data_IF_880966523459
#
_entry.id   IF_880966523459
#
_cell.length_a   1.000
_cell.length_b   1.000
_cell.length_c   1.000
_cell.angle_alpha   90.00
_cell.angle_beta   90.00
_cell.angle_gamma   90.00
#
_symmetry.space_group_name_H-M   'P 1'
#
loop_
_entity.id
_entity.type
_entity.pdbx_description
1 polymer ?
#
# COMPACT_ATOMS: atom_id res chain seq x y z
N UNK A 1 17.57 32.99 -11.79
CA UNK A 1 18.11 31.97 -10.46
C UNK A 1 16.96 30.64 -10.89
N UNK A 2 17.35 29.58 -11.41
CA UNK A 2 16.87 28.16 -11.72
C UNK A 2 16.75 28.07 -10.21
N UNK A 3 15.35 28.21 -9.62
CA UNK A 3 14.87 27.36 -8.29
C UNK A 3 15.39 25.74 -8.45
N UNK A 4 16.49 25.44 -7.54
CA UNK A 4 15.93 24.11 -7.13
C UNK A 4 15.12 23.33 -6.63
N UNK A 5 14.46 22.94 -7.91
CA UNK A 5 13.20 22.40 -7.49
C UNK A 5 13.52 20.96 -7.22
N UNK A 6 14.28 20.43 -6.52
CA UNK A 6 14.55 19.33 -5.73
C UNK A 6 13.53 18.33 -4.93
N UNK A 7 12.63 19.20 -4.60
CA UNK A 7 11.80 18.78 -3.39
C UNK A 7 10.56 18.52 -4.25
N UNK A 8 10.15 18.87 -5.01
CA UNK A 8 8.90 19.07 -5.87
C UNK A 8 8.93 17.54 -6.42
N UNK A 9 7.57 16.72 -6.31
CA UNK A 9 6.90 15.65 -6.83
C UNK A 9 6.71 16.09 -8.82
N UNK A 10 7.42 15.21 -9.48
CA UNK A 10 7.34 15.41 -10.85
C UNK A 10 5.81 15.23 -11.27
N UNK A 11 5.31 15.93 -12.39
CA UNK A 11 3.99 15.78 -12.44
C UNK A 11 3.46 14.50 -13.27
N UNK A 12 4.29 13.93 -13.77
CA UNK A 12 4.10 12.44 -14.37
C UNK A 12 4.68 11.50 -13.82
N UNK A 13 4.58 11.05 -13.00
CA UNK A 13 5.97 10.23 -12.22
C UNK A 13 4.53 8.50 -12.70
N UNK A 14 5.42 7.68 -12.25
CA UNK A 14 4.61 6.47 -11.89
C UNK A 14 4.60 5.82 -10.16
N UNK A 15 3.31 5.68 -10.21
CA UNK A 15 2.77 5.58 -8.62
C UNK A 15 2.82 4.25 -8.98
N UNK A 16 3.52 3.38 -7.96
CA UNK A 16 3.87 1.93 -7.75
C UNK A 16 3.23 1.60 -6.39
N UNK A 17 2.86 0.59 -5.89
CA UNK A 17 1.52 0.64 -5.18
C UNK A 17 1.88 -1.39 -5.16
N UNK A 18 1.96 -1.53 -3.42
CA UNK A 18 2.91 -2.84 -3.01
C UNK A 18 2.95 -2.93 -1.79
N UNK A 19 2.75 -3.95 -1.44
CA UNK A 19 2.31 -4.52 0.07
C UNK A 19 3.77 -4.94 0.56
N UNK A 20 4.21 -4.37 2.19
CA UNK A 20 5.07 -5.53 2.24
C UNK A 20 4.96 -6.25 3.82
N UNK A 21 5.17 -7.35 3.84
CA UNK A 21 4.98 -7.65 5.27
C UNK A 21 6.40 -7.31 6.21
N UNK A 22 6.30 -7.35 7.40
CA UNK A 22 7.86 -7.85 8.27
C UNK A 22 7.06 -8.27 9.58
N UNK A 23 8.27 -9.49 9.48
CA UNK A 23 8.16 -10.44 10.52
C UNK A 23 7.98 -10.01 12.29
N UNK A 24 6.93 -10.44 13.07
CA UNK A 24 6.91 -9.96 14.62
C UNK A 24 7.59 -11.13 15.33
N UNK A 25 8.11 -11.36 16.15
CA UNK A 25 8.17 -12.18 17.36
C UNK A 25 6.86 -12.05 18.38
N UNK A 26 6.40 -10.82 18.73
CA UNK A 26 5.78 -10.76 19.94
C UNK A 26 3.92 -10.66 19.27
N UNK A 27 3.61 -10.76 20.58
CA UNK A 27 1.32 -10.01 20.27
C UNK A 27 1.41 -8.55 19.99
N UNK A 28 2.26 -7.86 20.67
CA UNK A 28 1.74 -6.60 21.28
C UNK A 28 1.29 -5.65 20.02
N UNK A 29 1.83 -5.28 19.07
CA UNK A 29 1.92 -4.87 17.85
C UNK A 29 0.43 -5.33 17.51
N UNK A 30 -0.56 -3.53 16.80
CA UNK A 30 -1.13 -4.31 16.10
C UNK A 30 -1.15 -4.49 14.65
N UNK A 31 -2.44 -5.32 14.47
CA UNK A 31 -2.82 -5.50 13.39
C UNK A 31 -1.34 -7.39 12.96
N UNK A 32 -0.63 -7.64 14.21
CA UNK A 32 0.18 -8.84 14.46
C UNK A 32 -0.43 -10.15 14.03
N UNK A 33 -0.03 -10.83 13.41
CA UNK A 33 -0.93 -12.34 13.23
C UNK A 33 -0.27 -13.05 12.34
N UNK A 34 -0.30 -14.24 12.26
CA UNK A 34 -0.21 -15.38 11.54
C UNK A 34 -1.02 -15.33 9.85
N UNK A 35 0.00 -14.73 8.97
CA UNK A 35 -0.51 -14.46 7.66
C UNK A 35 1.16 -14.72 6.57
N UNK A 36 0.46 -14.51 5.49
CA UNK A 36 1.71 -14.73 4.39
C UNK A 36 2.32 -13.20 4.06
N UNK A 37 3.89 -13.33 4.82
CA UNK A 37 4.78 -12.61 4.93
C UNK A 37 5.79 -12.74 3.36
N UNK A 38 5.51 -11.70 1.96
CA UNK A 38 6.03 -11.69 1.20
C UNK A 38 7.55 -11.91 1.30
N UNK A 39 8.25 -10.52 2.15
CA UNK A 39 9.75 -11.01 2.07
C UNK A 39 10.36 -12.48 2.42
N UNK A 40 9.76 -12.82 3.30
CA UNK A 40 9.84 -14.64 3.68
C UNK A 40 9.68 -15.71 2.74
N UNK A 41 8.62 -15.47 2.04
CA UNK A 41 8.10 -16.22 0.85
C UNK A 41 6.81 -17.34 1.71
N UNK A 42 6.84 -17.05 2.73
CA UNK A 42 5.87 -17.76 3.81
C UNK A 42 4.76 -17.67 5.09
N UNK A 43 4.01 -18.22 5.23
CA UNK A 43 2.99 -17.76 6.38
C UNK A 43 3.66 -17.66 7.97
N UNK A 44 3.80 -16.66 8.58
CA UNK A 44 4.55 -16.72 9.96
C UNK A 44 3.77 -15.31 10.48
N UNK A 45 4.29 -15.00 11.81
CA UNK A 45 3.83 -14.04 12.71
C UNK A 45 4.11 -12.89 11.83
N UNK A 46 3.28 -12.04 11.76
CA UNK A 46 4.12 -10.68 10.98
C UNK A 46 3.14 -9.49 10.97
N UNK A 47 3.29 -8.17 10.53
CA UNK A 47 2.57 -7.48 9.97
C UNK A 47 2.25 -7.22 8.35
N UNK A 48 1.29 -6.56 8.11
CA UNK A 48 1.54 -6.37 6.68
C UNK A 48 0.84 -4.65 6.28
N UNK A 49 1.73 -4.20 5.41
CA UNK A 49 1.59 -2.64 5.30
C UNK A 49 1.30 -2.71 3.55
N UNK A 50 0.47 -2.06 2.96
CA UNK A 50 0.29 -1.70 1.61
C UNK A 50 0.87 -0.50 1.64
N UNK A 51 1.78 0.07 0.67
CA UNK A 51 2.58 1.35 0.57
C UNK A 51 2.39 2.00 -0.58
N UNK A 52 2.69 3.26 -1.09
CA UNK A 52 2.64 3.72 -2.47
C UNK A 52 4.27 4.73 -2.61
N UNK A 53 4.75 4.82 -3.40
CA UNK A 53 5.92 5.27 -4.19
C UNK A 53 5.83 5.67 -4.97
N UNK A 54 6.43 6.76 -5.28
CA UNK A 54 6.88 7.52 -6.41
C UNK A 54 8.14 7.45 -7.02
N UNK A 55 7.78 7.32 -8.68
CA UNK A 55 9.08 7.42 -9.31
C UNK A 55 9.03 7.97 -10.58
N UNK A 56 9.99 9.02 -10.63
CA UNK A 56 9.96 10.07 -11.97
C UNK A 56 11.16 9.25 -12.63
N UNK A 57 11.98 7.93 -12.45
CA UNK A 57 12.64 7.93 -13.64
C UNK A 57 14.43 8.22 -12.83
N UNK A 58 14.32 9.01 -12.25
CA UNK A 58 15.30 9.51 -11.18
C UNK A 58 15.52 9.39 -9.57
N UNK A 59 14.11 9.24 -9.01
CA UNK A 59 13.92 9.43 -7.73
C UNK A 59 12.80 8.57 -7.21
N UNK A 60 13.16 7.89 -5.99
CA UNK A 60 12.38 7.15 -5.74
C UNK A 60 11.81 7.80 -4.03
N UNK A 61 10.29 8.25 -3.83
CA UNK A 61 10.13 8.18 -2.93
C UNK A 61 8.82 7.58 -2.19
N UNK A 62 8.55 7.12 -0.95
CA UNK A 62 7.68 6.87 -0.39
C UNK A 62 6.37 7.82 -0.08
N UNK A 63 5.33 7.94 -0.54
CA UNK A 63 3.87 8.65 -0.41
C UNK A 63 3.16 8.56 0.45
N UNK A 64 2.59 7.17 1.08
CA UNK A 64 1.58 6.74 1.85
C UNK A 64 1.91 4.99 2.13
N UNK A 65 1.21 5.08 3.36
CA UNK A 65 1.38 3.57 3.85
C UNK A 65 0.03 3.26 4.46
N UNK A 66 -0.42 2.33 4.12
CA UNK A 66 -1.77 1.66 5.39
C UNK A 66 -1.60 0.52 5.72
N UNK A 67 -1.70 0.10 6.95
CA UNK A 67 -1.81 -0.82 7.56
C UNK A 67 -3.12 -1.96 7.36
N UNK A 68 -2.58 -3.59 6.98
CA UNK A 68 -3.51 -4.37 6.43
C UNK A 68 -4.06 -4.76 7.66
N UNK A 69 -5.31 -4.84 8.13
CA UNK A 69 -5.61 -5.72 9.33
C UNK A 69 -6.60 -6.74 9.20
N UNK A 70 -6.44 -8.13 9.71
CA UNK A 70 -7.09 -9.42 9.07
C UNK A 70 -8.54 -8.96 9.44
N UNK A 71 -9.28 -9.92 9.09
CA UNK A 71 -10.68 -10.47 9.24
C UNK A 71 -10.82 -10.27 10.65
N UNK A 72 -9.85 -11.59 11.56
CA UNK A 72 -10.08 -11.94 13.04
C UNK A 72 -9.60 -10.56 14.10
N UNK A 73 -9.21 -9.95 13.41
CA UNK A 73 -8.82 -8.51 14.24
C UNK A 73 -10.23 -7.95 14.48
N UNK A 74 -11.13 -7.95 13.98
CA UNK A 74 -12.34 -7.31 13.67
C UNK A 74 -13.63 -8.00 14.70
N UNK A 75 -14.55 -7.10 15.75
CA UNK A 75 -15.97 -8.01 16.43
C UNK A 75 -16.71 -8.92 15.15
N UNK A 76 -16.88 -8.26 13.93
CA UNK A 76 -17.59 -8.86 13.28
C UNK A 76 -16.86 -9.10 12.17
N UNK A 77 -15.70 -9.63 11.69
CA UNK A 77 -14.90 -10.32 11.36
C UNK A 77 -14.83 -9.45 9.59
N UNK A 78 -15.51 -10.69 8.36
CA UNK A 78 -15.53 -9.68 7.07
C UNK A 78 -16.79 -8.50 6.75
N UNK A 79 -17.25 -8.49 7.88
CA UNK A 79 -18.62 -8.33 7.80
C UNK A 79 -18.40 -7.10 8.37
N UNK A 80 -17.49 -6.71 9.27
CA UNK A 80 -17.31 -5.20 9.66
C UNK A 80 -16.89 -3.95 8.65
N UNK A 81 -17.64 -3.13 9.17
CA UNK A 81 -17.73 -1.91 8.05
C UNK A 81 -15.94 -1.38 7.72
N UNK A 82 -15.24 -1.54 9.07
CA UNK A 82 -14.23 -0.99 9.11
C UNK A 82 -12.97 -2.09 8.05
N UNK A 83 -13.35 -3.28 7.88
CA UNK A 83 -12.71 -4.21 7.51
C UNK A 83 -12.18 -3.72 5.73
N UNK A 84 -10.94 -3.65 5.53
CA UNK A 84 -10.56 -3.87 4.11
C UNK A 84 -9.85 -4.54 3.41
N UNK A 85 -10.14 -4.89 2.44
CA UNK A 85 -9.23 -5.73 1.98
C UNK A 85 -8.12 -5.30 1.22
N UNK A 86 -6.66 -5.48 0.99
CA UNK A 86 -5.81 -5.11 0.73
C UNK A 86 -5.75 -4.49 -1.15
N UNK A 87 -6.61 -5.00 -1.83
CA UNK A 87 -7.01 -3.70 -2.96
C UNK A 87 -7.76 -2.53 -2.75
N UNK A 88 -8.98 -2.59 -1.76
CA UNK A 88 -9.81 -0.98 -1.15
C UNK A 88 -8.45 -0.22 -0.62
N UNK A 89 -7.76 -0.86 0.66
CA UNK A 89 -6.76 -0.03 0.78
C UNK A 89 -5.80 0.49 -0.32
N UNK A 90 -5.47 0.00 -1.07
CA UNK A 90 -4.41 0.68 -2.36
C UNK A 90 -5.40 1.33 -2.55
N UNK A 91 -6.62 1.87 -3.50
CA UNK A 91 -7.34 2.32 -4.05
C UNK A 91 -7.37 3.70 -3.21
N UNK A 92 -7.83 3.57 -1.67
CA UNK A 92 -7.71 4.47 -1.01
C UNK A 92 -6.09 5.43 -1.20
N UNK A 93 -4.95 4.87 -0.87
CA UNK A 93 -3.70 5.53 -1.27
C UNK A 93 -3.66 6.23 -2.72
N UNK A 94 -4.54 5.90 -3.64
CA UNK A 94 -4.42 6.59 -5.23
C UNK A 94 -5.26 7.82 -4.61
N UNK A 95 -6.69 7.31 -3.99
CA UNK A 95 -7.69 8.64 -3.78
C UNK A 95 -6.56 9.45 -3.08
N UNK A 96 -5.73 9.36 -2.10
CA UNK A 96 -4.99 10.23 -1.35
C UNK A 96 -4.25 11.20 -2.01
N UNK A 97 -3.86 10.01 -2.57
CA UNK A 97 -2.53 10.54 -3.67
C UNK A 97 -3.17 11.57 -4.33
N UNK A 98 -4.13 11.45 -5.53
CA UNK A 98 -4.89 12.62 -6.32
C UNK A 98 -5.86 13.65 -5.31
N UNK A 99 -5.94 13.27 -4.29
CA UNK A 99 -6.38 14.24 -3.33
C UNK A 99 -5.62 15.35 -2.68
N UNK A 100 -4.06 14.58 -2.77
CA UNK A 100 -3.15 15.84 -2.41
C UNK A 100 -2.79 16.94 -3.28
N UNK A 101 -3.26 16.92 -4.66
CA UNK A 101 -3.12 17.29 -6.12
C UNK A 101 -2.46 16.85 -6.76
N UNK A 102 -1.57 15.12 -6.45
CA UNK A 102 -0.32 15.06 -7.49
C UNK A 102 -1.75 14.12 -8.51
N UNK A 103 -0.75 13.97 -9.42
CA UNK A 103 -1.16 13.49 -11.32
C UNK A 103 -0.55 12.29 -11.32
N UNK A 104 -0.16 11.28 -11.12
CA UNK A 104 0.56 9.74 -11.82
C UNK A 104 0.49 9.52 -13.13
N UNK A 105 1.33 9.96 -13.53
CA UNK A 105 1.37 9.47 -15.53
C UNK A 105 0.67 8.06 -15.45
N UNK A 106 0.91 6.93 -14.61
CA UNK A 106 0.71 5.83 -14.80
C UNK A 106 0.43 5.18 -13.22
N UNK A 107 0.00 4.27 -12.66
CA UNK A 107 0.08 3.37 -11.56
C UNK A 107 0.49 2.09 -12.10
N UNK A 108 1.35 1.60 -11.61
CA UNK A 108 2.13 0.44 -10.99
C UNK A 108 1.38 -0.67 -10.16
N UNK A 109 1.02 -1.77 -10.13
CA UNK A 109 0.19 -2.90 -9.20
C UNK A 109 1.02 -4.04 -8.83
N UNK A 110 1.07 -4.85 -8.17
CA UNK A 110 1.60 -6.20 -8.21
C UNK A 110 0.64 -7.39 -8.82
N UNK A 111 0.70 -7.97 -9.44
CA UNK A 111 0.02 -9.00 -9.96
C UNK A 111 -0.84 -9.86 -8.75
N UNK A 112 -1.02 -9.93 -7.81
CA UNK A 112 -1.63 -10.73 -6.76
C UNK A 112 -2.88 -9.27 -6.48
N UNK A 113 -2.89 -8.20 -6.69
CA UNK A 113 -4.11 -7.35 -7.04
C UNK A 113 -4.67 -7.38 -8.07
N UNK A 114 -4.14 -7.72 -9.43
CA UNK A 114 -4.35 -7.75 -10.92
C UNK A 114 -5.82 -8.74 -11.01
N UNK A 115 -5.90 -10.32 -9.94
CA UNK A 115 -6.96 -10.92 -9.96
C UNK A 115 -8.24 -10.45 -9.34
N UNK A 116 -8.36 -8.82 -9.09
CA UNK A 116 -9.25 -7.81 -8.25
C UNK A 116 -10.12 -6.96 -9.57
N UNK A 117 -11.19 -7.42 -9.67
CA UNK A 117 -12.16 -6.80 -10.84
C UNK A 117 -12.58 -5.15 -10.09
N UNK A 118 -11.91 -4.88 -8.72
CA UNK A 118 -11.73 -3.63 -8.74
C UNK A 118 -10.82 -2.86 -9.52
N UNK A 119 -9.07 -3.49 -10.12
CA UNK A 119 -8.32 -2.78 -11.08
C UNK A 119 -8.31 -3.19 -12.22
N UNK A 120 -9.15 -4.07 -13.09
CA UNK A 120 -9.79 -4.49 -14.05
C UNK A 120 -11.00 -4.46 -14.49
N UNK A 121 -11.11 -2.76 -14.96
CA UNK A 121 -12.34 -2.59 -15.46
C UNK A 121 -12.07 -2.23 -17.15
#
# INVERSE_FOLDING_TARGET
MNLCRQTKPAKNFSLIIDDSGHRKSGKKTSGVGRQYIGEIGKTDNGIVIVTTHLYDGVRTLPLDVAQYLKADSFEKGKEDPEFKKKPELALELIDKCLNRGYRPGVTLIDGGYGNNGLFLK
#
